data_IF_570989805835
#
_entry.id   IF_570989805835
#
_cell.length_a   1.000
_cell.length_b   1.000
_cell.length_c   1.000
_cell.angle_alpha   90.00
_cell.angle_beta   90.00
_cell.angle_gamma   90.00
#
_symmetry.space_group_name_H-M   'P 1'
#
loop_
_entity.id
_entity.type
_entity.pdbx_description
1 polymer ?
#
# COMPACT_ATOMS: atom_id res chain seq x y z
N UNK A 1 27.72 -29.35 -53.44
CA UNK A 1 26.56 -28.30 -52.66
C UNK A 1 26.13 -28.80 -51.45
N UNK A 2 26.75 -27.94 -50.42
CA UNK A 2 25.61 -28.38 -49.27
C UNK A 2 24.30 -28.45 -48.92
N UNK A 3 23.52 -29.40 -49.25
CA UNK A 3 22.05 -29.46 -49.02
C UNK A 3 22.11 -28.63 -47.35
N UNK A 4 21.32 -27.46 -47.57
CA UNK A 4 21.21 -26.16 -46.60
C UNK A 4 19.55 -27.32 -46.29
N UNK A 5 19.47 -27.79 -45.11
CA UNK A 5 18.63 -28.66 -44.62
C UNK A 5 17.32 -27.58 -44.45
N UNK A 6 16.60 -28.08 -45.26
CA UNK A 6 15.21 -27.23 -45.32
C UNK A 6 14.30 -27.00 -43.59
N UNK A 7 14.70 -28.22 -43.08
CA UNK A 7 14.51 -27.90 -41.43
C UNK A 7 15.29 -26.88 -40.41
N UNK A 8 16.33 -26.50 -41.18
CA UNK A 8 17.30 -25.82 -40.30
C UNK A 8 16.95 -24.32 -40.88
N UNK A 9 16.55 -24.26 -42.19
CA UNK A 9 16.33 -23.05 -42.54
C UNK A 9 14.41 -22.55 -41.74
N UNK A 10 13.78 -23.27 -41.83
CA UNK A 10 12.24 -23.49 -40.48
C UNK A 10 12.38 -22.67 -39.08
N UNK A 11 13.62 -23.67 -38.79
CA UNK A 11 14.55 -23.51 -37.49
C UNK A 11 14.56 -21.39 -37.03
N UNK A 12 15.60 -21.46 -38.06
CA UNK A 12 16.32 -19.95 -38.32
C UNK A 12 15.18 -19.14 -38.53
N UNK A 13 14.47 -19.22 -39.35
CA UNK A 13 12.64 -18.66 -39.47
C UNK A 13 12.13 -18.06 -38.17
N UNK A 14 11.78 -19.38 -37.69
CA UNK A 14 11.36 -19.24 -36.13
C UNK A 14 11.76 -18.61 -35.25
N UNK A 15 13.17 -19.00 -35.00
CA UNK A 15 14.28 -17.87 -34.06
C UNK A 15 14.05 -16.33 -34.35
N UNK A 16 13.59 -16.32 -35.51
CA UNK A 16 14.15 -14.41 -36.28
C UNK A 16 12.81 -13.89 -35.70
N UNK A 17 11.26 -14.64 -36.08
CA UNK A 17 9.83 -14.26 -35.65
C UNK A 17 10.14 -14.60 -33.94
N UNK A 18 10.80 -15.15 -33.34
CA UNK A 18 10.72 -14.72 -31.79
C UNK A 18 11.01 -13.69 -31.43
N UNK A 19 12.60 -12.58 -31.76
CA UNK A 19 13.37 -12.18 -31.43
C UNK A 19 12.37 -10.78 -32.14
N UNK A 20 11.68 -10.94 -33.18
CA UNK A 20 10.77 -9.52 -33.66
C UNK A 20 9.58 -9.02 -32.43
N UNK A 21 9.16 -10.29 -31.81
CA UNK A 21 8.18 -9.78 -30.94
C UNK A 21 8.71 -9.23 -29.43
N UNK A 22 9.53 -9.88 -28.99
CA UNK A 22 10.87 -9.09 -27.83
C UNK A 22 11.06 -7.78 -28.02
N UNK A 23 11.56 -7.49 -29.57
CA UNK A 23 12.10 -6.32 -29.56
C UNK A 23 10.85 -4.96 -29.72
N UNK A 24 9.80 -5.37 -30.04
CA UNK A 24 8.91 -4.54 -29.82
C UNK A 24 8.47 -4.33 -28.36
N UNK A 25 8.70 -5.22 -27.16
CA UNK A 25 8.16 -4.75 -26.03
C UNK A 25 9.01 -4.42 -25.74
N UNK A 26 10.26 -4.23 -25.90
CA UNK A 26 11.54 -3.85 -25.46
C UNK A 26 10.86 -2.16 -25.34
N UNK A 27 11.33 -1.50 -26.83
CA UNK A 27 11.03 -0.57 -27.61
C UNK A 27 9.65 -0.43 -27.12
N UNK A 28 8.26 -0.44 -27.05
CA UNK A 28 7.16 -0.18 -26.18
C UNK A 28 7.79 0.25 -24.28
N UNK A 29 8.75 -0.89 -23.62
CA UNK A 29 9.23 -0.29 -22.59
C UNK A 29 9.72 0.94 -22.22
N UNK A 30 10.68 1.17 -23.41
CA UNK A 30 11.53 2.64 -23.37
C UNK A 30 11.08 3.43 -23.74
N UNK A 31 9.86 3.06 -24.71
CA UNK A 31 8.68 4.54 -25.15
C UNK A 31 7.97 5.01 -23.50
N UNK A 32 7.42 4.02 -22.98
CA UNK A 32 6.60 4.48 -22.01
C UNK A 32 7.72 5.02 -20.62
N UNK A 33 8.87 4.63 -20.82
CA UNK A 33 9.65 5.28 -19.66
C UNK A 33 10.14 6.76 -20.04
N UNK A 34 10.13 7.11 -21.30
CA UNK A 34 10.27 8.50 -21.30
C UNK A 34 8.73 8.97 -21.58
N UNK A 35 8.06 8.60 -21.54
CA UNK A 35 6.67 9.74 -21.12
C UNK A 35 6.66 9.70 -19.57
N UNK A 36 7.49 8.74 -18.90
CA UNK A 36 6.87 8.77 -17.20
C UNK A 36 5.80 7.77 -17.03
N UNK A 37 5.23 6.28 -17.64
CA UNK A 37 4.54 6.27 -17.64
C UNK A 37 5.31 4.26 -16.99
N UNK A 38 5.87 4.93 -15.38
CA UNK A 38 6.40 3.38 -15.02
C UNK A 38 5.87 2.21 -14.89
N UNK A 39 4.43 2.04 -14.79
CA UNK A 39 4.16 1.25 -14.59
C UNK A 39 3.46 0.91 -16.12
N UNK A 40 2.92 0.99 -16.62
CA UNK A 40 2.99 0.66 -18.18
C UNK A 40 4.42 -0.09 -18.66
N UNK A 41 5.50 1.03 -18.74
CA UNK A 41 6.88 0.37 -18.62
C UNK A 41 7.80 -0.84 -18.00
N UNK A 42 6.77 -0.72 -16.66
CA UNK A 42 6.90 -2.59 -15.61
C UNK A 42 6.52 -3.55 -16.46
N UNK A 43 5.22 -3.37 -16.88
CA UNK A 43 4.51 -4.23 -17.68
C UNK A 43 5.35 -5.15 -19.09
N UNK A 44 5.72 -3.49 -19.81
CA UNK A 44 6.32 -3.79 -20.90
C UNK A 44 7.52 -4.82 -21.04
N UNK A 45 8.19 -4.32 -19.84
CA UNK A 45 9.58 -5.08 -19.83
C UNK A 45 9.31 -6.07 -19.21
N UNK A 46 8.42 -6.99 -18.02
CA UNK A 46 8.15 -8.19 -17.35
C UNK A 46 7.77 -8.41 -18.53
N UNK A 47 6.97 -8.55 -19.62
CA UNK A 47 6.33 -9.15 -20.67
C UNK A 47 7.80 -9.44 -21.61
N UNK A 48 8.63 -8.53 -22.29
CA UNK A 48 9.99 -9.31 -22.65
C UNK A 48 10.74 -10.24 -22.04
N UNK A 49 10.75 -10.24 -20.51
CA UNK A 49 11.81 -10.81 -19.97
C UNK A 49 11.19 -12.18 -19.33
N UNK A 50 9.76 -11.85 -19.87
CA UNK A 50 9.22 -13.63 -20.05
C UNK A 50 9.58 -14.81 -21.01
N UNK A 51 9.40 -13.77 -21.85
CA UNK A 51 9.51 -14.34 -23.39
C UNK A 51 11.31 -14.57 -23.13
N UNK A 52 12.20 -13.73 -22.82
CA UNK A 52 13.47 -13.87 -22.91
C UNK A 52 14.35 -13.73 -21.40
N UNK A 53 14.22 -14.91 -20.70
CA UNK A 53 14.36 -15.28 -19.13
C UNK A 53 15.92 -15.24 -18.48
N UNK A 54 16.68 -15.17 -20.12
CA UNK A 54 18.04 -15.49 -19.80
C UNK A 54 18.58 -14.36 -19.99
N UNK A 55 18.02 -12.64 -20.60
CA UNK A 55 18.81 -11.69 -21.11
C UNK A 55 19.37 -10.73 -20.12
N UNK A 56 19.90 -11.30 -19.94
CA UNK A 56 20.46 -10.00 -18.41
C UNK A 56 20.27 -8.66 -18.78
N UNK A 57 20.06 -7.87 -20.02
CA UNK A 57 20.47 -6.92 -20.17
C UNK A 57 18.36 -6.16 -19.76
N UNK A 58 17.75 -7.29 -20.25
CA UNK A 58 16.11 -6.95 -19.64
C UNK A 58 15.96 -7.27 -18.42
N UNK A 59 16.94 -8.11 -17.40
CA UNK A 59 16.36 -8.21 -15.95
C UNK A 59 17.25 -6.81 -15.45
N UNK A 60 18.31 -6.00 -15.95
CA UNK A 60 18.63 -4.87 -15.84
C UNK A 60 17.75 -4.03 -16.15
N UNK A 61 17.19 -3.99 -16.84
CA UNK A 61 15.94 -2.88 -17.32
C UNK A 61 14.40 -2.64 -16.38
N UNK A 62 14.85 -4.37 -16.11
CA UNK A 62 13.06 -4.22 -15.33
C UNK A 62 13.28 -4.14 -14.14
N UNK A 63 14.62 -4.48 -13.73
CA UNK A 63 15.09 -4.16 -12.23
C UNK A 63 15.19 -2.25 -11.87
N UNK A 64 15.75 -1.83 -13.08
CA UNK A 64 15.52 -0.19 -12.89
C UNK A 64 14.34 0.75 -12.86
N UNK A 65 13.12 0.03 -13.70
CA UNK A 65 12.43 1.00 -14.25
C UNK A 65 11.59 0.34 -13.03
N UNK A 66 11.52 -0.93 -12.21
CA UNK A 66 10.71 -1.40 -10.95
C UNK A 66 11.10 -0.52 -9.82
N UNK A 67 12.18 0.03 -9.76
CA UNK A 67 12.82 0.89 -8.71
C UNK A 67 12.08 2.13 -8.60
N UNK A 68 11.88 2.56 -10.33
CA UNK A 68 11.75 4.05 -10.39
C UNK A 68 10.16 3.93 -10.37
N UNK A 69 9.34 3.11 -10.81
CA UNK A 69 7.79 3.03 -10.47
C UNK A 69 7.82 2.82 -8.67
N UNK A 70 8.13 2.44 -8.11
CA UNK A 70 8.52 2.09 -6.89
C UNK A 70 8.17 3.88 -6.20
N UNK A 71 9.15 4.40 -6.11
CA UNK A 71 9.75 5.63 -5.97
C UNK A 71 8.31 6.87 -6.41
N UNK A 72 8.17 6.58 -7.78
CA UNK A 72 6.71 6.73 -8.36
C UNK A 72 5.37 6.91 -7.45
N UNK A 73 5.09 5.71 -6.93
CA UNK A 73 4.28 5.17 -6.18
C UNK A 73 4.64 5.56 -4.29
N UNK A 74 5.80 5.87 -4.01
CA UNK A 74 6.06 6.09 -2.51
C UNK A 74 5.62 7.58 -2.72
N UNK A 75 6.21 8.31 -3.67
CA UNK A 75 5.76 10.08 -3.41
C UNK A 75 4.51 10.25 -3.65
N UNK A 76 3.47 9.06 -4.76
CA UNK A 76 1.99 9.39 -4.58
C UNK A 76 1.40 9.24 -3.22
N UNK A 77 1.64 8.21 -2.40
CA UNK A 77 1.04 7.74 -1.37
C UNK A 77 1.52 8.88 -0.28
N UNK A 78 2.77 9.37 -0.19
CA UNK A 78 2.94 10.43 0.52
C UNK A 78 2.16 11.56 0.74
N UNK A 79 1.73 12.08 -0.97
CA UNK A 79 0.97 13.17 -1.33
C UNK A 79 -0.77 12.67 -0.80
N UNK A 80 -0.88 11.34 -1.22
CA UNK A 80 -1.97 11.20 -0.55
C UNK A 80 -2.49 11.11 1.12
N UNK A 81 -1.71 10.80 1.26
CA UNK A 81 -1.42 10.79 3.07
C UNK A 81 -1.32 12.34 3.51
N UNK A 82 -1.15 13.21 2.88
CA UNK A 82 -0.83 14.49 3.22
C UNK A 82 -2.40 15.68 3.06
N UNK A 83 -2.76 14.68 1.97
CA UNK A 83 -4.40 14.72 1.78
C UNK A 83 -5.30 14.34 2.66
N UNK A 84 -5.07 13.33 3.49
CA UNK A 84 -5.62 12.68 4.63
C UNK A 84 -6.33 11.60 3.44
N UNK A 85 -5.67 11.03 2.68
CA UNK A 85 -6.54 10.19 1.76
C UNK A 85 -5.74 8.58 2.45
N UNK A 86 -5.65 8.31 3.33
CA UNK A 86 -5.35 7.17 4.09
C UNK A 86 -5.52 5.98 3.20
N UNK A 87 -6.67 5.61 3.00
CA UNK A 87 -7.07 4.32 1.88
C UNK A 87 -6.08 4.30 1.09
N UNK A 88 -5.82 5.21 0.47
CA UNK A 88 -5.56 5.44 -1.42
C UNK A 88 -3.96 5.81 -0.74
N UNK A 89 -3.12 6.16 0.08
CA UNK A 89 -1.91 6.15 0.59
C UNK A 89 -1.38 5.03 1.10
N UNK A 90 -2.22 3.80 1.45
CA UNK A 90 -1.88 2.53 1.81
C UNK A 90 -1.50 1.76 1.05
N UNK A 91 -2.31 1.90 -0.15
CA UNK A 91 -2.05 1.52 -1.49
C UNK A 91 -1.34 1.74 -2.46
N UNK A 92 -1.20 3.04 -2.47
CA UNK A 92 -0.04 3.56 -2.96
C UNK A 92 1.53 2.97 -2.50
N UNK A 93 1.87 3.49 -0.86
CA UNK A 93 2.52 2.43 -0.33
C UNK A 93 3.30 0.50 -0.14
N UNK A 94 1.53 0.05 -0.48
CA UNK A 94 1.88 -1.44 -0.79
C UNK A 94 2.36 -1.64 -2.34
N UNK A 95 2.03 -1.14 -3.51
CA UNK A 95 2.78 -0.81 -4.80
C UNK A 95 4.46 -0.61 -5.01
N UNK A 96 4.64 0.40 -3.74
CA UNK A 96 5.90 0.73 -3.74
C UNK A 96 6.88 -0.23 -3.39
N UNK A 97 5.98 -0.72 -2.18
CA UNK A 97 7.09 -2.12 -1.38
C UNK A 97 7.10 -3.46 -2.48
N UNK A 98 5.91 -3.74 -3.16
CA UNK A 98 6.14 -5.24 -3.56
C UNK A 98 6.80 -4.58 -5.42
N UNK A 99 7.10 -3.25 -5.69
CA UNK A 99 7.78 -3.18 -6.86
C UNK A 99 9.47 -3.26 -6.29
N UNK A 100 9.81 -2.64 -5.08
CA UNK A 100 11.33 -2.54 -4.42
C UNK A 100 10.75 -3.13 -3.09
N UNK A 101 11.34 -4.62 -2.45
CA UNK A 101 10.92 -4.74 -1.47
C UNK A 101 12.15 -4.78 -0.43
N UNK A 102 13.47 -4.12 -0.70
CA UNK A 102 14.52 -4.08 -0.08
C UNK A 102 14.74 -2.65 1.05
N UNK A 103 13.91 -1.59 0.04
CA UNK A 103 13.75 -0.28 0.89
C UNK A 103 12.90 -0.47 1.93
N UNK A 104 13.65 0.08 3.05
CA UNK A 104 13.65 -0.13 4.64
C UNK A 104 12.52 1.08 4.59
N UNK A 105 12.30 2.23 3.93
CA UNK A 105 11.83 3.31 3.87
C UNK A 105 10.14 3.38 3.62
N UNK A 106 10.27 2.12 2.20
CA UNK A 106 8.92 1.68 2.17
C UNK A 106 8.01 0.78 3.28
N UNK A 107 8.73 0.63 3.68
CA UNK A 107 8.59 -0.59 5.17
C UNK A 107 7.83 0.42 6.15
N UNK A 108 8.80 1.38 6.46
CA UNK A 108 8.38 2.50 7.29
C UNK A 108 7.09 3.09 7.44
N UNK A 109 7.25 3.52 5.96
CA UNK A 109 5.65 4.53 5.29
C UNK A 109 4.41 3.69 5.44
N UNK A 110 4.38 2.03 5.22
CA UNK A 110 3.26 1.35 5.01
C UNK A 110 2.91 1.07 6.37
N UNK A 111 3.76 0.58 7.64
CA UNK A 111 3.67 0.65 8.84
C UNK A 111 2.94 1.97 9.72
N UNK A 112 3.63 3.54 9.05
CA UNK A 112 2.69 4.35 9.58
C UNK A 112 1.74 4.69 9.33
N UNK A 113 1.15 4.18 7.71
CA UNK A 113 0.13 4.69 7.35
C UNK A 113 -1.03 3.82 8.33
N UNK A 114 -0.88 2.47 8.28
CA UNK A 114 -1.24 1.03 9.12
C UNK A 114 -1.86 2.06 10.37
N UNK A 115 -0.27 2.47 11.35
CA UNK A 115 -1.02 2.78 12.68
C UNK A 115 -2.11 4.00 12.22
N UNK A 116 -1.99 4.88 11.54
CA UNK A 116 -3.25 5.84 10.89
C UNK A 116 -4.56 5.28 10.79
N UNK A 117 -4.75 4.66 10.01
CA UNK A 117 -5.53 3.97 9.17
C UNK A 117 -6.07 2.94 10.69
N UNK A 118 -5.29 2.30 11.68
CA UNK A 118 -6.08 1.51 13.06
C UNK A 118 -6.65 2.36 13.86
N UNK A 119 -6.19 3.30 14.04
CA UNK A 119 -6.41 4.71 14.87
C UNK A 119 -7.50 5.20 14.72
N UNK A 120 -7.81 5.45 13.22
CA UNK A 120 -9.03 6.14 12.70
C UNK A 120 -10.45 5.08 13.02
N UNK A 121 -9.74 3.81 12.83
CA UNK A 121 -11.06 2.45 13.05
C UNK A 121 -11.24 2.31 14.28
N UNK A 122 -10.43 2.48 15.41
CA UNK A 122 -10.57 2.39 17.26
C UNK A 122 -11.06 3.75 17.06
N UNK A 123 -10.83 4.90 17.03
CA UNK A 123 -11.55 6.02 17.30
C UNK A 123 -13.23 5.93 16.78
N UNK A 124 -13.61 5.45 15.22
CA UNK A 124 -14.75 4.97 15.10
C UNK A 124 -15.49 4.02 16.03
N UNK A 125 -14.90 2.89 16.18
CA UNK A 125 -15.38 2.19 16.70
C UNK A 125 -15.51 2.57 18.87
N UNK A 126 -14.64 3.02 19.41
CA UNK A 126 -14.85 3.72 20.32
C UNK A 126 -15.96 4.39 20.28
N UNK A 127 -16.54 5.46 18.96
CA UNK A 127 -17.99 6.34 19.04
C UNK A 127 -18.87 5.56 19.15
N UNK A 128 -18.78 4.32 18.51
CA UNK A 128 -20.24 3.37 18.30
C UNK A 128 -20.24 2.58 19.97
N UNK A 129 -19.14 2.18 20.58
CA UNK A 129 -19.11 1.88 21.60
C UNK A 129 -19.71 2.97 22.59
N UNK A 130 -19.78 4.18 22.62
CA UNK A 130 -20.06 5.35 23.49
C UNK A 130 -21.74 5.68 23.02
N UNK A 131 -21.93 5.28 22.20
CA UNK A 131 -23.29 5.02 21.68
C UNK A 131 -24.15 4.50 22.22
N UNK A 132 -23.75 3.19 22.16
CA UNK A 132 -24.70 2.07 23.16
C UNK A 132 -24.46 2.46 24.52
N UNK A 133 -23.86 3.53 25.21
CA UNK A 133 -24.02 3.56 26.36
C UNK A 133 -22.40 2.72 27.32
N UNK A 134 -21.72 1.60 26.62
CA UNK A 134 -20.55 1.12 27.13
C UNK A 134 -19.14 1.89 27.04
N UNK A 135 -19.15 2.71 28.47
CA UNK A 135 -18.59 3.68 28.51
C UNK A 135 -17.17 2.97 29.21
N UNK A 136 -17.12 2.51 29.89
CA UNK A 136 -15.59 1.38 30.22
C UNK A 136 -14.94 0.96 29.16
N UNK A 137 -15.08 0.16 27.75
CA UNK A 137 -15.01 -0.04 26.61
C UNK A 137 -14.76 1.19 25.45
N UNK A 138 -16.15 2.41 25.49
CA UNK A 138 -15.33 3.36 25.10
C UNK A 138 -14.39 4.18 25.04
N UNK A 139 -14.03 4.33 26.39
CA UNK A 139 -12.87 4.93 26.73
C UNK A 139 -11.34 3.69 26.81
N UNK A 140 -11.44 3.06 26.96
CA UNK A 140 -9.91 2.13 26.34
C UNK A 140 -9.77 2.19 25.04
N UNK A 141 -10.96 2.20 24.43
CA UNK A 141 -10.92 2.29 22.28
C UNK A 141 -10.54 3.55 22.19
N UNK A 142 -11.01 4.62 23.20
CA UNK A 142 -10.73 6.17 22.98
C UNK A 142 -8.92 6.22 23.17
N UNK A 143 -8.46 5.91 24.64
CA UNK A 143 -6.74 5.74 25.21
C UNK A 143 -6.42 5.42 23.71
N UNK A 144 -6.35 3.95 23.29
CA UNK A 144 -6.18 3.07 22.32
C UNK A 144 -5.38 4.12 20.97
N UNK A 145 -6.87 4.72 20.26
CA UNK A 145 -7.29 5.76 19.06
C UNK A 145 -5.62 6.82 19.29
N UNK A 146 -5.90 7.20 20.45
CA UNK A 146 -4.83 8.52 21.24
C UNK A 146 -3.64 7.75 21.15
N UNK A 147 -3.20 6.67 21.21
CA UNK A 147 -1.45 6.23 21.66
C UNK A 147 -1.59 6.09 20.37
N UNK A 148 -2.22 5.49 19.22
CA UNK A 148 -1.86 4.85 18.05
C UNK A 148 -1.58 6.51 17.38
N UNK A 149 -2.56 7.53 17.46
CA UNK A 149 -2.32 8.70 16.93
C UNK A 149 -2.74 9.74 17.42
N UNK A 150 -1.57 10.68 18.64
CA UNK A 150 -1.46 11.68 19.15
C UNK A 150 -2.22 12.91 18.51
N UNK A 151 -2.65 13.10 17.76
CA UNK A 151 -3.05 14.34 16.92
C UNK A 151 -4.68 14.04 16.34
N UNK A 152 -5.01 12.78 17.51
CA UNK A 152 -7.26 12.85 16.70
C UNK A 152 -7.54 13.83 18.06
N UNK A 153 -7.64 14.72 17.92
CA UNK A 153 -8.59 15.48 19.03
C UNK A 153 -9.62 14.74 19.73
N UNK A 154 -10.50 14.20 18.56
CA UNK A 154 -11.93 13.69 18.89
C UNK A 154 -11.78 12.41 19.83
N UNK A 155 -10.70 12.02 19.38
CA UNK A 155 -10.19 10.49 20.71
C UNK A 155 -10.10 11.41 21.97
N UNK A 156 -9.62 12.12 22.44
CA UNK A 156 -8.83 12.89 23.29
C UNK A 156 -10.27 13.24 24.41
N UNK A 157 -11.65 14.51 23.40
CA UNK A 157 -13.01 14.68 23.45
C UNK A 157 -13.47 13.67 23.75
N UNK A 158 -13.67 12.82 23.28
CA UNK A 158 -14.05 11.34 23.47
C UNK A 158 -13.90 11.04 25.00
N UNK A 159 -12.81 10.82 25.30
CA UNK A 159 -12.29 10.04 27.10
C UNK A 159 -12.85 11.47 27.62
N UNK A 160 -12.46 12.31 27.91
CA UNK A 160 -13.36 13.58 28.97
C UNK A 160 -14.72 13.47 28.49
N UNK A 161 -15.57 13.25 27.79
CA UNK A 161 -16.73 12.93 27.73
C UNK A 161 -17.15 11.49 28.71
N UNK A 162 -16.37 10.65 28.41
CA UNK A 162 -16.95 9.58 28.63
C UNK A 162 -16.79 9.00 30.28
N UNK A 163 -15.68 9.79 30.90
CA UNK A 163 -15.21 10.11 31.75
C UNK A 163 -15.97 10.58 32.89
N UNK A 164 -16.88 11.72 32.61
CA UNK A 164 -18.07 12.49 32.84
C UNK A 164 -19.35 11.85 32.92
N UNK A 165 -19.60 11.02 31.66
CA UNK A 165 -20.70 10.25 31.60
C UNK A 165 -20.47 9.34 32.78
N UNK A 166 -19.68 8.45 32.94
CA UNK A 166 -19.46 7.19 33.94
C UNK A 166 -18.82 7.73 35.41
N UNK A 167 -18.49 8.62 35.47
CA UNK A 167 -18.87 9.22 37.14
C UNK A 167 -20.32 9.77 37.27
N UNK A 168 -21.32 10.45 36.76
CA UNK A 168 -22.27 10.57 36.80
C UNK A 168 -23.38 9.46 36.81
N UNK A 169 -23.31 8.37 36.22
CA UNK A 169 -23.93 6.80 36.37
C UNK A 169 -23.52 6.52 37.65
N UNK A 170 -22.57 6.60 37.89
CA UNK A 170 -22.06 6.02 39.19
C UNK A 170 -22.44 6.38 40.71
N UNK A 171 -22.92 8.18 40.35
CA UNK A 171 -23.13 8.62 41.72
C UNK A 171 -24.72 8.60 41.43
N UNK A 172 -25.23 8.25 40.13
CA UNK A 172 -26.56 7.33 40.36
C UNK A 172 -26.81 6.79 41.05
N UNK A 173 -25.98 5.13 40.34
CA UNK A 173 -26.44 3.89 40.84
C UNK A 173 -25.48 3.41 42.29
N UNK A 174 -24.88 4.37 43.15
CA UNK A 174 -24.46 4.32 44.22
C UNK A 174 -25.14 4.89 45.49
N UNK A 175 -26.02 5.56 44.64
CA UNK A 175 -27.17 6.16 46.41
C UNK A 175 -28.38 5.41 46.30
N UNK A 176 -28.49 4.20 45.84
CA UNK A 176 -29.17 2.74 46.50
C UNK A 176 -28.30 1.96 47.39
N UNK A 177 -28.65 2.83 48.87
CA UNK A 177 -28.57 2.13 49.95
C UNK A 177 -29.44 0.94 50.12
N UNK A 178 -29.22 -0.12 50.74
CA UNK A 178 -30.37 -1.37 51.02
C UNK A 178 -31.19 -0.11 52.12
N UNK A 179 -32.33 -0.65 51.85
CA UNK A 179 -33.59 -0.74 52.75
C UNK A 179 -33.26 -2.05 53.92
N UNK A 180 -32.63 -1.29 55.22
CA UNK A 180 -33.01 -1.53 56.25
C UNK A 180 -32.44 -3.17 56.32
#
# INVERSE_FOLDING_TARGET
MPRINSFCVLVLVFIMLLMSCTLRETQLGEELEKKGDWDGAVAAYREAARKEPYNKELEEKLKTVKIRAAEHHFTLGRKMLKEQQIAVALQEFQLALGLDPEKTEYHAALNDVWRLKTARQTLFDAKHMEGLGRYDEALTLYESAVELDPSLSEGVEGITRVVQLQKATQAIGGSAEPVT
#
